data_IF_696899197824
#
_entry.id   IF_696899197824
#
_cell.length_a   1.000
_cell.length_b   1.000
_cell.length_c   1.000
_cell.angle_alpha   90.00
_cell.angle_beta   90.00
_cell.angle_gamma   90.00
#
_symmetry.space_group_name_H-M   'P 1'
#
loop_
_entity.id
_entity.type
_entity.pdbx_description
1 polymer ?
#
# COMPACT_ATOMS: atom_id res chain seq x y z
N UNK A 1 0.32 11.62 5.11
CA UNK A 1 0.72 12.59 3.91
C UNK A 1 0.17 14.32 4.18
N UNK A 2 -0.72 14.71 5.11
CA UNK A 2 -1.27 16.02 5.80
C UNK A 2 0.02 16.67 6.52
N UNK A 3 0.73 16.20 7.06
CA UNK A 3 2.18 16.65 7.59
C UNK A 3 2.81 17.16 7.04
N UNK A 4 3.25 16.14 5.97
CA UNK A 4 4.53 16.88 4.61
C UNK A 4 3.51 17.76 3.82
N UNK A 5 2.29 18.18 4.02
CA UNK A 5 1.92 19.53 3.18
C UNK A 5 1.58 20.59 4.10
N UNK A 6 1.66 20.07 5.06
CA UNK A 6 1.36 21.38 6.17
C UNK A 6 2.48 22.18 6.56
N UNK A 7 3.59 21.20 7.14
CA UNK A 7 5.03 21.38 7.35
C UNK A 7 5.99 21.16 6.66
N UNK A 8 6.21 21.00 5.62
CA UNK A 8 6.73 20.43 4.38
C UNK A 8 8.22 19.56 5.15
N UNK A 9 7.85 18.35 5.95
CA UNK A 9 8.62 17.89 6.50
C UNK A 9 8.78 16.73 5.45
N UNK A 10 9.46 16.49 4.66
CA UNK A 10 9.07 14.87 3.85
C UNK A 10 9.69 13.84 4.50
N UNK A 11 10.48 13.73 5.18
CA UNK A 11 10.93 12.83 5.82
C UNK A 11 10.01 11.90 6.75
N UNK A 12 8.50 12.74 6.80
CA UNK A 12 7.57 11.75 7.65
C UNK A 12 7.02 11.09 6.60
N UNK A 13 7.51 11.12 5.13
CA UNK A 13 7.08 10.09 3.92
C UNK A 13 8.33 9.06 4.20
N UNK A 14 9.51 9.18 4.60
CA UNK A 14 10.04 7.98 4.90
C UNK A 14 9.67 6.50 5.66
N UNK A 15 9.01 7.33 7.00
CA UNK A 15 8.41 6.11 7.74
C UNK A 15 7.10 5.26 7.16
N UNK A 16 6.24 6.00 6.68
CA UNK A 16 5.61 4.54 5.53
C UNK A 16 6.17 3.72 4.90
N UNK A 17 6.85 4.52 4.12
CA UNK A 17 8.09 3.88 2.74
C UNK A 17 8.96 2.51 3.38
N UNK A 18 9.36 2.82 4.54
CA UNK A 18 10.68 2.21 5.21
C UNK A 18 9.60 0.81 5.52
N UNK A 19 8.67 1.43 6.45
CA UNK A 19 7.34 -0.04 6.85
C UNK A 19 6.83 -0.89 5.71
N UNK A 20 6.37 0.15 4.36
CA UNK A 20 6.20 -0.70 3.25
C UNK A 20 7.15 -1.85 2.55
N UNK A 21 8.51 -1.03 2.59
CA UNK A 21 9.64 -2.17 2.27
C UNK A 21 9.67 -3.04 3.53
N UNK A 22 9.99 -2.78 4.43
CA UNK A 22 10.45 -3.75 5.37
C UNK A 22 8.81 -4.93 5.45
N UNK A 23 7.96 -4.66 5.41
CA UNK A 23 6.61 -5.46 4.60
C UNK A 23 7.08 -5.95 3.75
N UNK A 24 7.14 -5.86 2.68
CA UNK A 24 7.47 -6.58 0.86
C UNK A 24 8.87 -7.36 0.99
N UNK A 25 10.28 -7.28 1.80
CA UNK A 25 11.52 -7.77 1.79
C UNK A 25 11.40 -8.48 2.73
N UNK A 26 11.14 -8.50 4.30
CA UNK A 26 11.52 -9.07 5.37
C UNK A 26 10.32 -10.51 5.23
N UNK A 27 9.00 -10.44 5.07
CA UNK A 27 8.08 -11.20 5.23
C UNK A 27 7.53 -10.93 6.27
N UNK A 28 7.84 -9.64 6.95
CA UNK A 28 7.58 -9.54 8.85
C UNK A 28 7.01 -8.03 8.21
N UNK A 29 5.54 -7.71 8.56
CA UNK A 29 4.75 -6.64 9.14
C UNK A 29 5.12 -6.21 10.56
N UNK A 30 5.79 -5.24 10.91
CA UNK A 30 5.96 -5.10 12.53
C UNK A 30 5.03 -4.22 12.72
N UNK A 31 4.12 -3.49 11.49
CA UNK A 31 2.78 -2.39 11.88
C UNK A 31 1.61 -3.50 11.76
N UNK A 32 1.91 -5.09 11.22
CA UNK A 32 0.63 -5.40 11.48
C UNK A 32 0.47 -6.35 13.00
N UNK A 33 1.96 -6.70 13.19
CA UNK A 33 2.32 -7.60 14.44
C UNK A 33 1.63 -6.67 15.78
N UNK A 34 1.92 -5.21 15.40
CA UNK A 34 1.88 -3.69 16.51
C UNK A 34 0.26 -3.75 16.60
N UNK A 35 -0.28 -3.46 15.33
CA UNK A 35 -1.57 -3.65 15.09
C UNK A 35 -2.39 -4.49 15.99
N UNK A 36 -2.15 -5.95 16.02
CA UNK A 36 -2.37 -7.42 16.57
C UNK A 36 -2.64 -6.90 17.84
N UNK A 37 -1.66 -5.85 18.60
CA UNK A 37 -1.88 -6.11 19.86
C UNK A 37 -2.97 -4.49 20.48
N UNK A 38 -3.18 -4.00 19.74
CA UNK A 38 -4.39 -3.47 19.49
C UNK A 38 -5.88 -3.69 19.22
N UNK A 39 -6.06 -4.95 18.49
CA UNK A 39 -6.89 -5.75 18.61
C UNK A 39 -7.93 -6.13 19.75
N UNK A 40 -9.12 -5.32 19.71
CA UNK A 40 -9.88 -6.15 21.24
C UNK A 40 -10.50 -7.35 20.80
N UNK A 41 -10.67 -7.73 19.72
CA UNK A 41 -11.41 -9.08 19.41
C UNK A 41 -10.38 -10.05 19.25
N UNK A 42 -10.63 -11.66 19.91
CA UNK A 42 -9.51 -12.40 19.15
C UNK A 42 -9.34 -12.57 17.72
N UNK A 43 -8.23 -12.53 17.23
CA UNK A 43 -7.28 -12.87 16.16
C UNK A 43 -8.00 -13.54 15.22
N UNK A 44 -8.58 -14.81 15.58
CA UNK A 44 -9.64 -15.63 14.85
C UNK A 44 -10.82 -15.21 14.46
N UNK A 45 -11.57 -13.73 14.74
CA UNK A 45 -12.28 -13.48 13.75
C UNK A 45 -12.40 -12.89 12.90
N UNK A 46 -11.31 -11.82 13.06
CA UNK A 46 -10.70 -11.06 11.49
C UNK A 46 -9.93 -12.17 10.42
N UNK A 47 -10.67 -12.07 9.23
CA UNK A 47 -10.32 -13.11 8.03
C UNK A 47 -8.79 -11.83 8.18
N UNK A 48 -7.78 -12.98 7.86
CA UNK A 48 -6.23 -12.38 7.58
C UNK A 48 -6.50 -12.06 5.70
N UNK A 49 -5.89 -10.70 5.73
CA UNK A 49 -5.51 -10.89 4.03
C UNK A 49 -4.67 -11.50 3.65
N UNK A 50 -5.08 -11.99 2.62
CA UNK A 50 -3.79 -12.89 2.06
C UNK A 50 -2.13 -12.43 1.63
N UNK A 51 -1.51 -12.82 2.17
CA UNK A 51 0.08 -11.83 2.10
C UNK A 51 0.75 -11.40 0.89
N UNK A 52 -0.14 -12.43 -0.08
CA UNK A 52 0.18 -12.00 -1.30
C UNK A 52 -0.31 -10.60 -2.17
N UNK A 53 -1.71 -10.26 -1.57
CA UNK A 53 -2.82 -9.13 -1.66
C UNK A 53 -1.72 -8.22 -0.81
N UNK A 54 -1.47 -7.93 0.50
CA UNK A 54 -0.58 -7.33 1.52
C UNK A 54 0.59 -6.60 0.72
N UNK A 55 1.68 -7.68 0.02
CA UNK A 55 2.86 -7.66 -0.49
C UNK A 55 2.84 -6.58 -2.28
N UNK A 56 1.31 -7.04 -2.37
CA UNK A 56 1.03 -6.37 -4.03
C UNK A 56 0.57 -4.80 -3.70
N UNK A 57 -0.12 -4.33 -2.71
CA UNK A 57 -0.61 -3.18 -1.95
C UNK A 57 0.65 -2.95 -1.69
N UNK A 58 1.75 -3.13 -0.50
CA UNK A 58 2.75 -2.31 -0.41
C UNK A 58 3.67 -2.11 -1.58
N UNK A 59 4.04 -3.23 -2.08
CA UNK A 59 5.18 -2.62 -3.45
C UNK A 59 4.10 -1.30 -4.47
N UNK A 60 2.92 -1.33 -4.47
CA UNK A 60 2.42 0.25 -4.93
C UNK A 60 2.69 1.15 -4.25
N UNK A 61 1.90 1.05 -2.84
CA UNK A 61 2.52 2.13 -2.04
C UNK A 61 3.54 2.27 -2.19
N UNK A 62 4.56 1.65 -1.80
CA UNK A 62 6.02 1.81 -1.94
C UNK A 62 7.08 3.06 -2.81
N UNK A 63 6.26 2.17 -4.39
CA UNK A 63 6.86 2.63 -5.29
C UNK A 63 6.12 4.48 -5.66
N UNK A 64 5.02 4.32 -5.20
CA UNK A 64 4.46 5.79 -4.83
C UNK A 64 5.24 6.52 -4.69
N UNK A 65 5.05 5.90 -3.08
CA UNK A 65 5.94 6.92 -2.63
C UNK A 65 7.08 7.27 -2.43
N UNK A 66 7.86 6.63 -2.50
CA UNK A 66 9.43 6.53 -4.05
C UNK A 66 9.45 7.53 -4.63
N UNK A 67 8.31 7.11 -5.83
CA UNK A 67 7.88 8.34 -6.94
C UNK A 67 8.03 9.75 -5.78
N UNK A 68 7.11 9.99 -5.03
CA UNK A 68 6.66 10.86 -4.57
C UNK A 68 7.97 11.70 -3.53
N UNK A 69 8.79 11.20 -2.97
CA UNK A 69 10.17 11.46 -1.89
C UNK A 69 11.09 11.94 -3.02
N UNK A 70 11.26 10.93 -4.17
CA UNK A 70 12.20 11.94 -5.54
C UNK A 70 11.43 12.97 -6.06
N UNK A 71 10.47 13.05 -6.27
CA UNK A 71 10.04 14.38 -6.48
C UNK A 71 10.38 15.41 -5.94
N UNK A 72 9.66 15.17 -4.57
CA UNK A 72 10.16 16.34 -3.73
C UNK A 72 11.57 16.58 -3.65
N UNK A 73 12.80 15.72 -3.27
CA UNK A 73 14.06 15.84 -3.75
C UNK A 73 14.59 16.77 -4.97
N UNK A 74 13.61 16.37 -5.68
CA UNK A 74 14.15 16.86 -7.39
C UNK A 74 13.02 18.04 -7.46
N UNK A 75 12.63 18.91 -6.14
CA UNK A 75 12.24 20.28 -6.29
C UNK A 75 10.92 20.13 -6.99
N UNK A 76 10.47 19.57 -7.36
CA UNK A 76 9.73 18.64 -8.59
C UNK A 76 8.14 18.72 -7.65
N UNK A 77 7.53 19.97 -7.26
CA UNK A 77 6.37 19.68 -6.01
C UNK A 77 5.43 19.12 -6.99
N UNK A 78 4.90 19.81 -8.39
CA UNK A 78 3.92 18.86 -8.64
C UNK A 78 3.59 17.55 -8.69
N UNK A 79 5.19 16.62 -8.91
CA UNK A 79 5.21 15.46 -9.21
C UNK A 79 5.22 14.58 -8.09
N UNK A 80 5.58 15.37 -6.73
CA UNK A 80 5.43 15.06 -5.28
C UNK A 80 3.90 14.88 -4.91
N UNK A 81 3.49 16.04 -5.24
CA UNK A 81 2.02 16.45 -4.63
C UNK A 81 0.92 15.28 -5.20
N UNK A 82 1.40 15.13 -6.60
CA UNK A 82 0.21 13.95 -7.31
C UNK A 82 0.92 12.81 -6.52
N UNK A 83 1.72 12.10 -6.68
CA UNK A 83 1.74 11.06 -5.96
C UNK A 83 1.34 10.53 -4.79
N UNK A 84 1.63 11.31 -3.96
CA UNK A 84 1.62 11.28 -2.29
C UNK A 84 -0.02 11.60 -1.65
N UNK A 85 -0.82 12.22 -2.71
CA UNK A 85 -2.36 12.58 -2.88
C UNK A 85 -2.65 11.45 -3.44
N UNK A 86 -2.53 10.66 -4.73
CA UNK A 86 -3.16 9.73 -4.70
C UNK A 86 -2.79 8.41 -3.48
N UNK A 87 -1.73 8.11 -3.06
CA UNK A 87 -1.74 7.08 -2.10
C UNK A 87 -2.43 7.78 -1.38
N UNK A 88 -2.75 8.89 -0.23
CA UNK A 88 -3.70 9.43 0.68
C UNK A 88 -4.72 9.25 0.14
N UNK A 89 -5.43 9.09 -1.06
CA UNK A 89 -6.76 8.80 -1.36
C UNK A 89 -7.11 7.28 -1.27
N UNK A 90 -5.93 6.76 -2.12
CA UNK A 90 -6.11 4.91 -1.89
C UNK A 90 -6.48 4.31 -0.60
N UNK A 91 -4.89 4.81 0.33
CA UNK A 91 -5.35 4.81 1.91
C UNK A 91 -6.69 4.89 2.72
N UNK A 92 -7.24 5.67 2.56
CA UNK A 92 -8.67 6.46 2.88
C UNK A 92 -9.66 5.39 2.42
N UNK A 93 -9.41 5.72 0.96
CA UNK A 93 -10.92 4.21 0.67
C UNK A 93 -10.78 2.88 1.05
N UNK A 94 -9.28 2.49 1.49
CA UNK A 94 -9.03 1.22 2.06
C UNK A 94 -9.27 1.17 3.60
N UNK A 95 -9.25 2.70 4.45
CA UNK A 95 -10.08 2.77 5.25
C UNK A 95 -11.50 2.76 5.56
N UNK A 96 -11.99 3.05 4.29
CA UNK A 96 -13.52 2.81 4.15
C UNK A 96 -14.06 2.04 3.73
N UNK A 97 -13.25 0.32 3.92
CA UNK A 97 -13.31 -0.85 3.40
C UNK A 97 -13.25 -1.14 2.20
N UNK A 98 -13.02 -0.25 1.33
CA UNK A 98 -12.42 -0.83 -0.30
C UNK A 98 -10.77 -0.60 -0.77
N UNK A 99 -9.92 -1.55 -0.50
CA UNK A 99 -8.92 -1.60 -1.24
C UNK A 99 -8.52 -2.18 -2.57
N UNK A 100 -8.30 -0.64 -3.38
CA UNK A 100 -8.31 -0.66 -5.11
C UNK A 100 -6.89 -1.63 -5.00
N UNK A 101 -5.98 -2.08 -4.99
CA UNK A 101 -5.01 -2.67 -5.15
C UNK A 101 -5.44 -4.14 -4.86
N UNK A 102 -6.13 -4.60 -3.83
CA UNK A 102 -6.93 -5.82 -3.32
C UNK A 102 -8.04 -6.19 -4.59
N UNK A 103 -8.26 -5.04 -5.45
CA UNK A 103 -9.28 -5.35 -6.23
C UNK A 103 -8.48 -5.10 -7.48
N UNK A 104 -7.76 -4.77 -7.95
CA UNK A 104 -6.61 -5.21 -9.22
C UNK A 104 -6.26 -6.32 -9.23
N UNK A 105 -5.60 -6.57 -7.89
CA UNK A 105 -4.56 -7.96 -7.98
C UNK A 105 -6.24 -9.07 -8.71
N UNK A 106 -7.16 -8.96 -7.53
CA UNK A 106 -8.12 -9.92 -7.80
C UNK A 106 -8.28 -10.14 -9.64
N UNK A 107 -8.85 -8.68 -10.37
CA UNK A 107 -9.47 -8.82 -11.42
C UNK A 107 -7.76 -9.51 -12.19
N UNK A 108 -6.81 -9.10 -11.76
CA UNK A 108 -5.42 -9.82 -12.62
C UNK A 108 -5.63 -11.03 -12.70
N UNK A 109 -5.90 -11.63 -11.53
CA UNK A 109 -5.68 -12.83 -11.60
C UNK A 109 -6.97 -13.69 -12.04
N UNK A 110 -8.37 -13.18 -11.77
CA UNK A 110 -9.51 -13.23 -12.93
C UNK A 110 -9.31 -13.65 -14.14
N UNK A 111 -8.43 -12.65 -15.12
CA UNK A 111 -8.17 -12.43 -16.14
C UNK A 111 -7.04 -13.54 -16.69
N UNK A 112 -5.59 -13.80 -15.78
CA UNK A 112 -5.13 -15.01 -15.90
C UNK A 112 -5.88 -15.63 -16.31
N UNK A 113 -6.67 -16.22 -15.26
CA UNK A 113 -7.07 -18.12 -15.54
C UNK A 113 -8.59 -17.84 -16.21
N UNK A 114 -9.23 -16.74 -16.10
CA UNK A 114 -9.88 -17.06 -18.04
C UNK A 114 -9.13 -17.39 -19.34
N UNK A 115 -7.53 -16.70 -19.57
CA UNK A 115 -6.78 -17.19 -20.08
C UNK A 115 -6.44 -18.39 -19.98
N UNK A 116 -6.00 -18.99 -19.31
CA UNK A 116 -5.51 -20.28 -19.14
C UNK A 116 -6.60 -21.01 -19.12
N UNK A 117 -7.64 -21.32 -19.17
CA UNK A 117 -9.16 -21.70 -19.72
C UNK A 117 -9.06 -21.82 -21.23
N UNK A 118 -9.27 -20.73 -22.10
CA UNK A 118 -8.93 -20.67 -23.17
C UNK A 118 -7.47 -21.42 -23.88
N UNK A 119 -6.37 -21.75 -23.54
CA UNK A 119 -5.60 -22.60 -23.84
C UNK A 119 -5.16 -24.07 -23.81
N UNK A 120 -6.38 -24.44 -22.96
CA UNK A 120 -6.69 -25.50 -22.64
C UNK A 120 -7.93 -26.41 -23.50
N UNK A 121 -8.62 -25.51 -24.19
CA UNK A 121 -9.01 -26.21 -25.31
C UNK A 121 -7.90 -25.61 -26.80
#
# INVERSE_FOLDING_TARGET
>A
MFVTWITGAIWVLVIPLVANLMGVFCNYNPIIRFGRLFLKKAPSTYIPEDAQQQKFNASIASFCLSGGLLGYLLNWQVVGHIFTAMVAVASSVAIAGFCIGCFLYFQLKQWQYRRSLKKSF
#
